data_IF_982309649869
#
_entry.id   IF_982309649869
#
_cell.length_a   1.000
_cell.length_b   1.000
_cell.length_c   1.000
_cell.angle_alpha   90.00
_cell.angle_beta   90.00
_cell.angle_gamma   90.00
#
_symmetry.space_group_name_H-M   'P 1'
#
loop_
_entity.id
_entity.type
_entity.pdbx_description
1 polymer ?
#
# COMPACT_ATOMS: atom_id res chain seq x y z
N UNK A 1 -32.91 -44.24 9.62
CA UNK A 1 -31.85 -45.31 10.81
C UNK A 1 -32.31 -43.95 11.47
N UNK A 2 -33.43 -44.28 12.98
CA UNK A 2 -33.90 -43.59 13.85
C UNK A 2 -32.43 -43.80 14.95
N UNK A 3 -32.48 -42.54 15.49
CA UNK A 3 -31.16 -42.48 16.71
C UNK A 3 -31.68 -41.10 17.48
N UNK A 4 -32.38 -40.99 18.40
CA UNK A 4 -32.60 -40.80 20.07
C UNK A 4 -32.03 -39.69 20.27
N UNK A 5 -32.73 -38.95 21.01
CA UNK A 5 -32.78 -37.96 21.97
C UNK A 5 -32.02 -38.59 22.80
N UNK A 6 -31.37 -37.81 23.86
CA UNK A 6 -30.65 -37.89 25.34
C UNK A 6 -31.26 -36.38 25.93
N UNK A 7 -32.44 -36.10 26.64
CA UNK A 7 -32.26 -35.22 27.50
C UNK A 7 -31.67 -35.28 28.66
N UNK A 8 -30.48 -34.52 29.18
CA UNK A 8 -30.55 -34.90 30.57
C UNK A 8 -30.64 -33.57 31.70
N UNK A 9 -31.76 -33.68 31.97
CA UNK A 9 -32.02 -33.00 33.43
C UNK A 9 -30.99 -32.45 33.98
N UNK A 10 -30.46 -31.21 34.93
CA UNK A 10 -29.30 -31.34 36.21
C UNK A 10 -30.30 -30.40 36.64
N UNK A 11 -29.84 -30.82 37.83
CA UNK A 11 -30.94 -29.53 39.15
C UNK A 11 -30.10 -28.59 39.46
N UNK A 12 -30.79 -27.57 39.57
CA UNK A 12 -30.46 -26.52 39.93
C UNK A 12 -29.73 -26.69 41.92
N UNK A 13 -28.29 -26.23 42.63
CA UNK A 13 -28.44 -26.09 43.48
C UNK A 13 -27.93 -24.29 43.82
N UNK A 14 -28.90 -23.78 44.39
CA UNK A 14 -28.78 -22.75 44.84
C UNK A 14 -27.79 -22.41 45.89
N UNK A 15 -26.94 -21.89 45.82
CA UNK A 15 -25.57 -21.69 46.97
C UNK A 15 -25.76 -19.78 46.36
N UNK A 16 -26.46 -19.42 48.23
CA UNK A 16 -25.93 -18.03 48.10
C UNK A 16 -25.00 -17.67 48.55
N UNK A 17 -24.13 -16.87 48.06
CA UNK A 17 -22.61 -16.55 48.84
C UNK A 17 -23.14 -15.14 48.71
N UNK A 18 -23.33 -14.29 49.77
CA UNK A 18 -22.61 -13.01 49.64
C UNK A 18 -21.76 -12.49 49.45
N UNK A 19 -21.68 -11.72 48.93
CA UNK A 19 -19.77 -11.18 48.53
C UNK A 19 -20.07 -9.61 48.84
N UNK A 20 -19.33 -9.08 50.20
CA UNK A 20 -19.32 -7.70 50.63
C UNK A 20 -18.40 -7.20 49.49
N UNK A 21 -18.47 -6.34 48.77
CA UNK A 21 -18.06 -5.94 48.06
C UNK A 21 -17.06 -4.85 48.40
N UNK A 22 -15.27 -5.06 48.00
CA UNK A 22 -14.33 -4.08 48.72
C UNK A 22 -14.75 -3.41 47.17
N UNK A 23 -15.37 -1.97 47.03
CA UNK A 23 -15.00 -1.04 45.92
C UNK A 23 -13.90 -0.15 45.91
N UNK A 24 -12.36 -1.52 45.29
CA UNK A 24 -11.35 -0.50 45.15
C UNK A 24 -11.72 0.59 43.85
N UNK A 25 -11.84 1.92 44.59
CA UNK A 25 -11.62 3.09 43.52
C UNK A 25 -10.10 3.02 43.10
N UNK A 26 -10.13 2.80 42.03
CA UNK A 26 -8.72 2.57 41.59
C UNK A 26 -8.96 3.93 40.38
N UNK A 27 -7.91 5.10 41.20
CA UNK A 27 -7.95 5.76 40.42
C UNK A 27 -7.16 6.12 39.21
N UNK A 28 -7.61 5.78 37.97
CA UNK A 28 -7.00 5.87 36.70
C UNK A 28 -6.37 7.18 36.41
N UNK A 29 -5.12 6.89 36.84
CA UNK A 29 -3.83 7.79 36.52
C UNK A 29 -3.79 7.87 35.39
N UNK A 30 -4.29 9.23 34.54
CA UNK A 30 -4.06 9.45 33.33
C UNK A 30 -2.50 9.18 33.27
N UNK A 31 -1.52 8.73 32.40
CA UNK A 31 -0.49 8.36 32.02
C UNK A 31 -0.70 10.41 31.16
N UNK A 32 1.11 10.75 31.65
CA UNK A 32 1.32 12.08 31.57
C UNK A 32 1.54 12.15 30.05
N UNK A 33 0.76 12.88 29.26
CA UNK A 33 0.46 13.44 27.84
C UNK A 33 2.25 13.64 27.65
N UNK A 34 2.91 13.37 26.63
CA UNK A 34 4.52 13.50 26.45
C UNK A 34 4.40 15.36 25.64
N UNK A 35 4.84 16.08 25.94
CA UNK A 35 4.38 17.25 25.88
C UNK A 35 5.39 17.99 24.07
N UNK A 36 6.17 16.80 24.13
CA UNK A 36 7.50 16.81 22.82
C UNK A 36 7.10 15.87 21.68
N UNK A 37 6.13 15.11 21.69
CA UNK A 37 6.16 14.23 20.53
C UNK A 37 6.16 15.66 19.26
N UNK A 38 7.32 15.50 18.15
CA UNK A 38 7.13 16.37 17.40
C UNK A 38 6.58 15.85 16.11
N UNK A 39 5.96 17.01 15.84
CA UNK A 39 4.72 16.69 14.81
C UNK A 39 5.61 15.59 13.63
N UNK A 40 4.75 14.72 13.27
CA UNK A 40 4.81 13.50 12.00
C UNK A 40 5.50 13.61 10.94
N UNK A 41 6.48 13.58 10.25
CA UNK A 41 6.99 14.29 9.20
C UNK A 41 5.69 14.01 8.38
N UNK A 42 5.37 15.01 7.05
CA UNK A 42 4.64 14.81 5.99
C UNK A 42 5.23 13.89 5.06
N UNK A 43 4.54 12.77 4.77
CA UNK A 43 5.15 11.66 3.99
C UNK A 43 4.70 12.38 2.24
N UNK A 44 5.21 12.34 1.09
CA UNK A 44 5.03 12.85 0.14
C UNK A 44 6.01 11.40 -1.03
N UNK A 45 5.60 11.64 -2.21
CA UNK A 45 6.02 10.87 -3.02
C UNK A 45 6.37 12.12 -4.26
N UNK A 46 7.40 11.91 -5.32
CA UNK A 46 7.20 12.78 -6.68
C UNK A 46 7.50 10.90 -7.39
N UNK A 47 6.88 11.14 -8.70
CA UNK A 47 6.95 10.79 -9.82
C UNK A 47 7.72 10.87 -11.04
N UNK A 48 8.00 12.11 -10.95
CA UNK A 48 9.23 12.51 -12.21
C UNK A 48 9.82 13.47 -11.57
N UNK A 49 11.39 13.36 -11.99
CA UNK A 49 11.95 14.93 -11.82
C UNK A 49 11.38 16.25 -12.13
N UNK A 50 11.54 17.54 -11.71
CA UNK A 50 10.99 18.26 -11.78
C UNK A 50 9.36 18.69 -11.32
N UNK A 51 8.73 17.30 -10.76
CA UNK A 51 7.23 17.76 -10.31
C UNK A 51 7.48 18.13 -9.05
N UNK A 52 6.02 18.22 -8.65
CA UNK A 52 5.95 18.57 -7.38
C UNK A 52 5.80 17.55 -6.07
N UNK A 53 5.66 17.56 -4.86
CA UNK A 53 5.37 16.62 -4.09
C UNK A 53 3.74 15.98 -3.58
N UNK A 54 3.31 14.87 -4.49
CA UNK A 54 1.97 14.69 -3.77
C UNK A 54 1.78 13.89 -2.54
N UNK A 55 0.46 14.06 -2.10
CA UNK A 55 0.07 13.08 -0.68
C UNK A 55 -0.82 12.22 -1.17
N UNK A 56 -0.99 11.08 -1.31
CA UNK A 56 -2.10 10.39 -2.28
C UNK A 56 -2.38 10.24 -3.30
N UNK A 57 -1.46 10.44 -4.28
CA UNK A 57 -1.76 11.00 -5.77
C UNK A 57 -2.98 9.79 -6.37
N UNK A 58 -4.01 10.08 -6.94
CA UNK A 58 -4.56 9.35 -7.95
C UNK A 58 -4.02 8.44 -8.91
N UNK A 59 -3.17 9.27 -9.43
CA UNK A 59 -2.08 8.44 -10.26
C UNK A 59 -0.37 9.07 -10.39
N UNK A 60 0.11 7.80 -11.09
CA UNK A 60 1.72 7.84 -10.69
C UNK A 60 1.94 7.52 -11.82
N UNK A 61 3.22 8.59 -12.84
CA UNK A 61 4.05 8.24 -13.53
C UNK A 61 5.03 7.20 -13.32
N UNK A 62 5.36 5.94 -14.08
CA UNK A 62 6.30 5.40 -13.76
C UNK A 62 7.60 5.36 -15.27
N UNK A 63 7.17 5.88 -16.29
CA UNK A 63 7.98 6.02 -17.14
C UNK A 63 8.04 7.68 -17.48
N UNK A 64 8.65 8.38 -16.68
CA UNK A 64 9.01 10.14 -17.11
C UNK A 64 9.19 10.25 -18.65
N UNK A 65 10.05 9.65 -19.00
CA UNK A 65 10.88 10.22 -20.31
C UNK A 65 9.41 10.32 -21.49
N UNK A 66 8.77 9.02 -21.72
CA UNK A 66 7.89 9.10 -22.75
C UNK A 66 6.28 8.72 -22.10
N UNK A 67 5.97 8.71 -21.03
CA UNK A 67 4.55 7.94 -20.55
C UNK A 67 4.12 7.02 -20.46
N UNK A 68 4.90 5.92 -20.92
CA UNK A 68 4.72 4.86 -22.02
C UNK A 68 4.14 3.83 -20.57
N UNK A 69 3.97 4.20 -18.76
CA UNK A 69 3.85 3.20 -17.88
C UNK A 69 3.77 3.96 -16.91
N UNK A 70 2.28 4.00 -16.34
CA UNK A 70 2.00 4.56 -15.34
C UNK A 70 0.96 3.51 -14.57
N UNK A 71 0.91 4.32 -12.82
CA UNK A 71 -0.42 3.77 -12.32
C UNK A 71 -1.79 4.70 -12.12
N UNK A 72 -2.81 3.85 -12.19
CA UNK A 72 -4.18 5.00 -12.13
C UNK A 72 -4.26 4.46 -11.17
N UNK A 73 -5.47 4.82 -10.92
CA UNK A 73 -7.50 4.82 -9.84
C UNK A 73 -6.55 3.89 -8.64
N UNK A 74 -5.70 4.97 -8.48
CA UNK A 74 -5.01 4.52 -6.74
C UNK A 74 -5.50 5.19 -5.68
N UNK A 75 -6.56 3.56 -5.22
CA UNK A 75 -6.99 3.97 -3.62
C UNK A 75 -5.87 3.42 -2.46
N UNK A 76 -5.43 4.78 -2.19
CA UNK A 76 -4.95 4.07 -0.60
C UNK A 76 -5.11 3.66 0.48
N UNK A 77 -5.24 2.74 1.27
CA UNK A 77 -5.57 1.72 2.42
C UNK A 77 -4.72 2.58 3.40
N UNK A 78 -3.27 2.57 3.26
CA UNK A 78 -2.46 3.14 4.01
C UNK A 78 -1.43 4.27 3.55
N UNK A 79 -1.10 5.48 4.12
CA UNK A 79 -0.04 6.29 4.34
C UNK A 79 0.41 7.03 5.37
N UNK A 80 1.34 6.24 5.79
CA UNK A 80 2.09 6.17 7.19
C UNK A 80 3.81 6.43 7.06
N UNK A 81 4.52 7.08 7.84
CA UNK A 81 5.80 6.90 8.14
C UNK A 81 6.69 5.57 7.28
N UNK A 82 7.49 5.78 6.18
CA UNK A 82 8.17 4.43 5.61
C UNK A 82 6.95 3.68 4.86
N UNK A 83 5.66 3.67 5.20
CA UNK A 83 5.28 2.50 4.11
C UNK A 83 3.60 3.33 3.82
N UNK A 84 3.30 3.23 2.47
CA UNK A 84 2.02 3.59 2.16
C UNK A 84 1.56 1.92 1.19
N UNK A 85 0.12 2.18 1.40
CA UNK A 85 -0.26 0.97 0.11
C UNK A 85 -1.38 1.09 -0.47
N UNK A 86 -1.83 0.91 -1.58
CA UNK A 86 -2.70 0.85 -2.96
C UNK A 86 -3.33 0.18 -3.57
N UNK A 87 -4.32 -0.14 -3.61
CA UNK A 87 -4.74 -0.81 -5.04
C UNK A 87 -4.86 0.33 -5.82
N UNK A 88 -4.50 -0.37 -7.02
CA UNK A 88 -4.64 0.18 -8.32
C UNK A 88 -4.80 -0.69 -9.81
N UNK A 89 -3.97 0.37 -11.30
CA UNK A 89 -4.24 -0.26 -12.41
C UNK A 89 -2.86 0.04 -13.21
N UNK A 90 -1.74 -0.59 -13.47
CA UNK A 90 -0.93 -0.16 -14.66
C UNK A 90 -1.57 -0.07 -15.39
N UNK A 91 -0.98 1.35 -16.25
CA UNK A 91 -1.46 1.13 -17.74
C UNK A 91 0.08 1.09 -18.09
N UNK A 92 0.05 -0.09 -19.35
CA UNK A 92 1.56 -0.18 -20.34
C UNK A 92 1.07 -0.01 -21.17
N UNK A 93 2.25 0.75 -22.13
CA UNK A 93 1.56 0.74 -23.78
C UNK A 93 2.49 -0.53 -23.99
N UNK A 94 2.31 -1.55 -25.31
CA UNK A 94 3.05 -2.97 -25.48
C UNK A 94 3.89 -2.37 -26.66
N UNK A 95 4.01 -1.05 -27.28
CA UNK A 95 5.37 -0.95 -27.93
C UNK A 95 4.94 -1.31 -29.31
N UNK A 96 4.15 -2.44 -29.54
CA UNK A 96 4.00 -3.05 -31.28
C UNK A 96 3.37 -2.20 -31.62
N UNK A 97 3.68 -2.05 -33.56
CA UNK A 97 5.09 -2.41 -33.30
C UNK A 97 6.45 -1.24 -33.13
N UNK A 98 5.98 -0.40 -32.42
CA UNK A 98 6.40 0.59 -32.23
C UNK A 98 5.53 1.33 -30.73
N UNK A 99 6.58 2.57 -29.77
CA UNK A 99 5.39 2.57 -29.23
C UNK A 99 4.59 3.93 -29.36
N UNK A 100 4.70 4.57 -30.72
CA UNK A 100 4.22 5.56 -30.90
C UNK A 100 2.45 4.84 -31.59
N UNK A 101 2.92 4.07 -32.13
CA UNK A 101 1.46 3.17 -32.39
C UNK A 101 1.16 1.64 -31.79
N UNK A 102 1.78 1.51 -30.61
CA UNK A 102 1.65 0.71 -29.71
C UNK A 102 0.28 0.83 -28.88
N UNK A 103 -0.49 -0.32 -27.91
CA UNK A 103 -1.83 0.45 -27.23
C UNK A 103 -1.35 0.15 -25.90
N UNK A 104 -1.82 0.69 -25.22
CA UNK A 104 -2.37 0.74 -23.90
C UNK A 104 -2.70 -0.32 -23.43
N UNK A 105 -2.40 -1.37 -22.29
CA UNK A 105 -2.92 -2.37 -21.70
C UNK A 105 -2.62 -2.31 -20.18
N UNK A 106 -4.31 -2.82 -19.41
CA UNK A 106 -4.39 -1.95 -18.04
C UNK A 106 -4.31 -3.51 -17.65
N UNK A 107 -3.65 -3.54 -16.48
CA UNK A 107 -3.11 -4.69 -15.26
C UNK A 107 -3.92 -4.36 -13.51
N UNK A 108 -4.46 -4.91 -13.37
CA UNK A 108 -4.61 -4.78 -11.47
C UNK A 108 -3.76 -5.16 -11.13
N UNK A 109 -2.97 -3.83 -9.69
CA UNK A 109 -1.90 -4.36 -9.21
C UNK A 109 -2.21 -3.22 -7.61
N UNK A 110 -1.72 -3.85 -6.77
CA UNK A 110 -0.95 -3.58 -5.94
C UNK A 110 0.38 -2.30 -6.03
N UNK A 111 0.47 -1.51 -4.93
CA UNK A 111 1.31 -0.52 -4.60
C UNK A 111 1.81 -0.62 -4.00
N UNK A 112 3.19 -0.45 -3.02
CA UNK A 112 3.64 -0.31 -1.73
C UNK A 112 4.55 0.45 -1.98
N UNK A 113 4.58 2.13 -1.45
CA UNK A 113 5.79 2.70 -1.30
C UNK A 113 6.35 2.34 0.07
N UNK A 114 7.61 2.26 -0.05
CA UNK A 114 8.69 2.42 1.48
C UNK A 114 10.25 2.66 1.41
N UNK A 115 10.43 3.15 2.44
CA UNK A 115 11.75 3.66 2.79
C UNK A 115 11.57 5.26 3.08
N UNK A 116 12.44 6.27 3.68
CA UNK A 116 11.87 7.18 3.63
C UNK A 116 13.10 8.05 3.87
N UNK A 117 12.98 9.16 2.98
CA UNK A 117 14.34 10.31 2.97
C UNK A 117 13.72 11.56 3.29
N UNK A 118 14.41 12.06 4.36
CA UNK A 118 13.94 13.73 4.56
C UNK A 118 13.96 14.44 3.02
N UNK A 119 13.73 15.46 2.64
CA UNK A 119 13.42 16.06 1.46
C UNK A 119 13.04 17.72 1.18
N UNK A 120 13.13 18.17 3.05
CA UNK A 120 13.27 19.74 3.54
C UNK A 120 12.05 19.80 3.87
N UNK A 121 11.36 21.01 4.80
CA UNK A 121 10.25 21.75 4.91
C UNK A 121 9.41 20.72 5.64
N UNK A 122 10.50 20.48 6.61
CA UNK A 122 9.37 19.05 7.17
C UNK A 122 9.03 17.66 6.98
N UNK A 123 9.12 17.51 5.52
CA UNK A 123 8.70 16.27 4.51
C UNK A 123 9.35 15.39 4.43
N UNK A 124 9.16 14.23 4.05
CA UNK A 124 9.89 12.71 4.16
C UNK A 124 9.27 12.29 2.95
N UNK A 125 10.21 11.97 1.52
CA UNK A 125 10.06 11.58 0.46
C UNK A 125 9.72 9.80 0.56
N UNK A 126 8.59 9.42 0.21
CA UNK A 126 9.10 7.74 0.33
C UNK A 126 10.01 7.61 -1.28
N UNK A 127 11.40 6.26 -1.21
CA UNK A 127 12.42 6.08 -1.99
C UNK A 127 12.12 4.62 -2.70
N UNK A 128 11.05 4.20 -2.45
CA UNK A 128 11.31 2.70 -3.67
C UNK A 128 9.60 3.03 -3.59
N UNK A 129 9.29 2.27 -4.74
CA UNK A 129 7.82 1.77 -4.98
C UNK A 129 7.64 -0.06 -5.36
N UNK A 130 7.21 -0.89 -4.74
CA UNK A 130 6.90 -2.25 -5.43
C UNK A 130 5.93 -2.08 -5.82
N UNK A 131 5.51 -2.89 -7.07
CA UNK A 131 4.59 -3.06 -8.07
C UNK A 131 4.10 -4.30 -7.90
N UNK A 132 3.22 -4.94 -7.62
CA UNK A 132 2.68 -6.39 -7.15
C UNK A 132 1.50 -6.26 -8.39
N UNK A 133 1.43 -7.50 -9.39
CA UNK A 133 0.82 -7.38 -10.03
C UNK A 133 -0.36 -8.74 -10.08
N UNK A 134 -1.91 -8.53 -9.79
CA UNK A 134 -2.91 -9.51 -9.09
C UNK A 134 -3.67 -10.41 -10.14
N UNK A 135 -3.03 -10.04 -11.37
CA UNK A 135 -4.14 -10.65 -12.71
C UNK A 135 -3.00 -10.92 -13.78
N UNK A 136 -3.41 -10.58 -14.85
CA UNK A 136 -2.49 -10.80 -16.10
C UNK A 136 -1.46 -9.57 -15.72
N UNK A 137 -0.01 -9.84 -16.88
CA UNK A 137 0.69 -9.33 -16.42
C UNK A 137 1.23 -8.77 -18.29
N UNK A 138 2.24 -7.70 -18.25
CA UNK A 138 2.69 -7.08 -19.15
C UNK A 138 3.48 -8.71 -19.85
N UNK A 139 2.98 -8.76 -21.20
CA UNK A 139 4.26 -9.67 -21.93
C UNK A 139 4.88 -9.19 -23.54
N UNK A 140 5.18 -9.81 -23.65
CA UNK A 140 5.89 -10.40 -25.51
C UNK A 140 6.14 -11.19 -25.38
N UNK A 141 6.00 -11.48 -27.08
CA UNK A 141 6.33 -12.70 -27.96
C UNK A 141 7.87 -12.73 -28.29
N UNK A 142 8.81 -13.48 -27.75
CA UNK A 142 10.00 -13.60 -28.05
C UNK A 142 10.23 -14.68 -29.40
N UNK A 143 10.34 -13.86 -30.21
CA UNK A 143 10.33 -14.83 -31.90
C UNK A 143 11.86 -15.53 -31.93
N UNK A 144 12.74 -15.12 -31.08
CA UNK A 144 13.85 -16.08 -31.23
C UNK A 144 13.94 -17.74 -30.53
N UNK A 145 12.92 -17.19 -29.28
CA UNK A 145 13.13 -18.42 -28.52
C UNK A 145 11.26 -19.11 -28.60
N UNK A 146 10.80 -18.48 -29.58
CA UNK A 146 9.51 -18.77 -29.98
C UNK A 146 8.56 -18.90 -28.42
N UNK A 147 8.36 -17.72 -27.60
CA UNK A 147 7.68 -18.08 -26.63
C UNK A 147 7.44 -16.80 -26.00
N UNK A 148 6.35 -16.65 -25.14
CA UNK A 148 5.75 -15.75 -24.30
C UNK A 148 6.96 -15.25 -22.98
N UNK A 149 7.50 -14.16 -22.79
CA UNK A 149 8.03 -13.70 -22.05
C UNK A 149 7.11 -12.54 -21.08
N UNK A 150 6.56 -13.11 -19.59
CA UNK A 150 5.94 -12.20 -19.10
C UNK A 150 6.32 -11.33 -17.64
N UNK A 151 6.27 -9.78 -17.52
CA UNK A 151 6.67 -9.44 -16.55
C UNK A 151 6.95 -10.31 -15.10
N UNK A 152 7.65 -9.90 -14.27
CA UNK A 152 7.95 -10.42 -12.71
C UNK A 152 6.49 -10.04 -12.38
N UNK A 153 5.68 -11.39 -11.51
CA UNK A 153 4.98 -10.84 -10.58
C UNK A 153 5.02 -9.79 -9.79
N UNK A 154 6.66 -9.27 -8.88
CA UNK A 154 6.48 -8.35 -8.00
C UNK A 154 7.49 -7.67 -8.61
N UNK A 155 7.85 -6.14 -8.86
CA UNK A 155 8.90 -5.42 -8.91
C UNK A 155 8.94 -3.94 -8.22
N UNK A 156 10.45 -3.73 -7.81
CA UNK A 156 10.54 -2.84 -7.39
C UNK A 156 11.76 -1.67 -8.31
N UNK A 157 11.25 -0.61 -7.83
CA UNK A 157 11.91 0.60 -8.67
C UNK A 157 12.18 1.72 -7.39
N UNK A 158 13.71 2.33 -7.56
CA UNK A 158 13.61 3.60 -6.73
C UNK A 158 12.88 4.60 -7.32
N UNK A 159 12.63 5.63 -6.11
CA UNK A 159 11.93 6.57 -6.67
C UNK A 159 12.71 8.30 -6.38
N UNK A 160 12.34 8.79 -7.47
CA UNK A 160 13.03 10.42 -7.05
C UNK A 160 12.59 10.86 -5.83
N UNK A 161 13.80 11.87 -5.34
CA UNK A 161 13.15 12.31 -3.78
C UNK A 161 13.32 13.67 -3.76
N UNK A 162 13.39 14.69 -4.90
CA UNK A 162 13.31 15.95 -5.05
C UNK A 162 12.50 16.59 -6.22
N UNK A 163 12.28 17.33 -6.06
CA UNK A 163 11.57 18.29 -7.29
C UNK A 163 12.94 18.75 -8.13
N UNK A 164 14.20 18.55 -7.77
CA UNK A 164 15.22 19.28 -9.09
C UNK A 164 15.27 18.13 -9.87
N UNK A 165 16.00 18.46 -11.15
CA UNK A 165 16.06 18.22 -12.32
C UNK A 165 17.50 18.50 -11.99
N UNK A 166 18.41 17.10 -11.86
CA UNK A 166 19.44 17.08 -11.91
C UNK A 166 20.30 18.48 -12.77
N UNK A 167 21.23 18.94 -12.27
CA UNK A 167 22.04 20.22 -12.69
C UNK A 167 23.19 18.93 -13.68
#
# INVERSE_FOLDING_TARGET
MKRAWFVTVLTLVAASLTITGLTLSGSAQAAPAHPNAAPAARMVVFDCPGQHAMVRPKSFVLACADGNAALVKLAWSTWAPGLASAKGTLVQNDCTPYCAAGHFHRYPALVVLWGSKAVGSGEHAYTKLTLILTGARPGYYDSVHHKWVYAPVTQTFPLVTSSSTGA
#
